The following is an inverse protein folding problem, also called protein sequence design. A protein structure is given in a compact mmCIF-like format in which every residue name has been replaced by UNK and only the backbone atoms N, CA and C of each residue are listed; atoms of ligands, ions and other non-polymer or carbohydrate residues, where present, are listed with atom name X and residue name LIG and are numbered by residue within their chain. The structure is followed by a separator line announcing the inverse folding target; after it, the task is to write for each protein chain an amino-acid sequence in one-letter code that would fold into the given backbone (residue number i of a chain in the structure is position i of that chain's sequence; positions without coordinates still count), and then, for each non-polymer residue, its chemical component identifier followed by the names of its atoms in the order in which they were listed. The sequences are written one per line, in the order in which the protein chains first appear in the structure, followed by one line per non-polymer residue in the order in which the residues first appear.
data_IF_521849569505
#
_entry.id   IF_521849569505
#
_cell.length_a   1.000
_cell.length_b   1.000
_cell.length_c   1.000
_cell.angle_alpha   90.00
_cell.angle_beta   90.00
_cell.angle_gamma   90.00
#
_symmetry.space_group_name_H-M   'P 1'
#
loop_
_entity.id
_entity.type
_entity.pdbx_description
1 polymer ?
#
# COMPACT_ATOMS: atom_id res chain seq x y z
N UNK A 1 4.88 15.53 5.54
CA UNK A 1 4.40 15.40 7.03
C UNK A 1 4.42 14.13 7.17
N UNK A 2 5.19 13.57 8.22
CA UNK A 2 5.35 12.07 8.35
C UNK A 2 3.75 11.41 8.42
N UNK A 3 3.39 10.82 8.04
CA UNK A 3 2.09 10.03 8.17
C UNK A 3 1.95 9.02 9.58
N UNK A 4 1.40 9.36 10.20
CA UNK A 4 0.70 8.71 11.50
C UNK A 4 1.07 7.12 11.20
N UNK A 5 1.21 6.06 12.19
CA UNK A 5 1.31 4.57 12.12
C UNK A 5 -0.48 4.38 11.76
N UNK A 6 -1.27 5.03 12.72
CA UNK A 6 -2.92 5.00 12.42
C UNK A 6 -3.25 4.87 10.63
N UNK A 7 -2.67 6.03 10.13
CA UNK A 7 -3.19 6.66 8.61
C UNK A 7 -2.50 5.61 7.90
N UNK A 8 -1.14 5.19 8.28
CA UNK A 8 -0.54 4.76 7.38
C UNK A 8 -0.89 2.63 7.50
N UNK A 9 -1.26 2.41 8.53
CA UNK A 9 -2.08 1.27 8.67
C UNK A 9 -3.41 1.24 7.99
N UNK A 10 -4.15 2.53 7.99
CA UNK A 10 -5.43 2.42 7.31
C UNK A 10 -5.63 2.41 5.65
N UNK A 11 -4.10 2.70 5.31
CA UNK A 11 -3.64 2.60 4.02
C UNK A 11 -3.09 1.40 3.27
N UNK A 12 -2.37 0.79 4.34
CA UNK A 12 -2.58 -0.56 4.01
C UNK A 12 -3.70 -1.55 4.12
N UNK A 13 -4.42 -1.10 5.08
CA UNK A 13 -6.03 -1.72 5.06
C UNK A 13 -6.71 -1.85 3.87
N UNK A 14 -7.07 -0.59 3.43
CA UNK A 14 -7.16 0.32 1.84
C UNK A 14 -7.06 -0.99 1.00
N UNK A 15 -5.33 -0.88 0.47
CA UNK A 15 -4.44 -1.80 -0.24
C UNK A 15 -4.92 -2.50 -0.42
N UNK A 16 -5.32 -3.76 0.97
CA UNK A 16 -5.31 -5.14 1.19
C UNK A 16 -6.71 -5.92 0.96
N UNK A 17 -7.87 -4.50 0.74
CA UNK A 17 -9.09 -5.69 0.22
C UNK A 17 -9.62 -5.02 -0.94
N UNK A 18 -9.26 -3.77 -1.46
CA UNK A 18 -9.02 -3.24 -2.94
C UNK A 18 -8.44 -4.41 -3.77
N UNK A 19 -7.30 -5.19 -3.92
CA UNK A 19 -6.49 -5.83 -4.01
C UNK A 19 -7.06 -7.47 -3.56
N UNK A 20 -7.99 -7.58 -3.05
CA UNK A 20 -8.80 -8.74 -2.47
C UNK A 20 -7.82 -9.52 -1.84
N UNK A 21 -6.56 -9.14 -1.08
CA UNK A 21 -5.41 -9.80 -0.23
C UNK A 21 -6.03 -10.19 1.60
N UNK A 22 -6.65 -9.15 1.59
CA UNK A 22 -6.76 -9.37 2.98
C UNK A 22 -7.35 -8.08 3.62
N UNK A 23 -6.92 -7.93 4.72
CA UNK A 23 -7.40 -6.63 5.88
C UNK A 23 -6.28 -6.61 6.73
N UNK A 24 -6.47 -5.89 7.57
CA UNK A 24 -5.56 -5.37 8.61
C UNK A 24 -6.68 -4.66 9.60
N UNK A 25 -6.52 -5.10 10.37
CA UNK A 25 -7.27 -3.94 12.47
C UNK A 25 -6.04 -3.66 13.30
N UNK A 26 -6.36 -2.64 13.89
CA UNK A 26 -5.70 -2.35 15.19
C UNK A 26 -6.52 -2.90 15.92
N UNK A 27 -5.61 -3.39 17.24
CA UNK A 27 -6.38 -3.99 18.37
C UNK A 27 -5.19 -3.13 19.62
N UNK A 28 -6.26 -3.71 20.97
CA UNK A 28 -5.58 -2.93 21.38
C UNK A 28 -4.51 -2.09 22.00
N UNK A 29 -3.54 -3.59 21.93
CA UNK A 29 -1.87 -3.87 21.96
C UNK A 29 -0.87 -4.42 20.81
N UNK A 30 -1.87 -4.43 19.58
CA UNK A 30 -1.47 -4.49 18.25
C UNK A 30 -1.92 -5.14 17.44
N UNK A 31 -1.59 -5.36 16.03
CA UNK A 31 -2.79 -5.77 14.67
C UNK A 31 -2.70 -7.10 14.91
N UNK A 32 -4.38 -7.09 14.10
CA UNK A 32 -4.65 -8.18 13.71
C UNK A 32 -5.08 -8.38 12.03
N UNK A 33 -3.64 -8.93 11.33
CA UNK A 33 -4.36 -9.06 9.90
C UNK A 33 -4.72 -10.93 9.40
N UNK A 34 -5.75 -10.43 8.88
CA UNK A 34 -6.55 -11.73 7.90
C UNK A 34 -6.40 -11.53 6.48
N UNK A 35 -5.77 -13.05 6.05
CA UNK A 35 -4.90 -13.16 4.53
C UNK A 35 -6.13 -14.07 4.27
N UNK A 36 -6.52 -13.41 3.04
CA UNK A 36 -7.38 -14.69 2.01
C UNK A 36 -7.04 -15.64 1.46
N UNK A 37 -7.57 -16.92 1.29
CA UNK A 37 -7.02 -18.31 0.41
C UNK A 37 -7.78 -18.77 -0.54
N UNK A 38 -7.99 -17.55 -1.42
CA UNK A 38 -8.87 -17.73 -2.92
C UNK A 38 -10.06 -17.87 -3.03
N UNK A 39 -10.61 -18.96 -1.40
CA UNK A 39 -11.70 -19.95 -1.85
C UNK A 39 -12.50 -19.29 -1.01
N UNK A 40 -14.05 -19.74 -1.46
CA UNK A 40 -15.22 -19.46 -1.42
C UNK A 40 -16.00 -20.30 -0.34
N UNK A 41 -16.39 -20.09 0.42
CA UNK A 41 -17.12 -21.44 1.40
C UNK A 41 -18.38 -20.52 2.14
N UNK A 42 -19.81 -21.29 1.50
CA UNK A 42 -20.69 -20.71 2.33
C UNK A 42 -21.50 -19.20 1.48
N UNK A 43 -19.89 -18.65 0.08
CA UNK A 43 -20.40 -17.36 -0.05
C UNK A 43 -19.78 -16.42 0.79
N UNK A 44 -19.11 -16.82 1.57
CA UNK A 44 -17.43 -15.96 2.21
C UNK A 44 -16.23 -16.52 1.96
N UNK A 45 -15.51 -15.61 1.52
CA UNK A 45 -14.28 -15.73 1.38
C UNK A 45 -13.69 -16.44 2.89
N UNK A 46 -12.69 -17.40 2.33
CA UNK A 46 -11.79 -17.79 3.57
C UNK A 46 -10.96 -17.12 3.86
N UNK A 47 -9.83 -17.50 4.94
CA UNK A 47 -8.79 -16.95 5.12
C UNK A 47 -7.82 -17.87 6.29
N UNK A 48 -7.00 -16.74 6.70
CA UNK A 48 -5.96 -16.94 8.04
C UNK A 48 -5.95 -15.59 8.66
N UNK A 49 -6.44 -16.02 10.16
CA UNK A 49 -5.97 -14.84 11.25
C UNK A 49 -4.15 -14.71 11.60
N UNK A 50 -3.48 -13.50 11.75
CA UNK A 50 -2.47 -13.76 12.38
C UNK A 50 -2.50 -12.23 13.15
N UNK A 51 -2.41 -12.79 14.32
CA UNK A 51 -1.91 -11.41 15.58
C UNK A 51 -0.62 -11.03 16.42
N UNK A 52 -0.31 -9.74 16.02
CA UNK A 52 0.97 -9.64 16.41
C UNK A 52 1.15 -8.13 17.54
N UNK A 53 2.09 -8.00 18.19
CA UNK A 53 2.07 -7.10 18.76
C UNK A 53 3.09 -6.03 18.15
N UNK A 54 2.46 -4.77 17.36
CA UNK A 54 3.13 -4.00 16.68
C UNK A 54 2.92 -2.24 16.80
N UNK A 55 4.00 -1.51 16.98
CA UNK A 55 3.69 0.16 16.88
C UNK A 55 4.13 0.92 15.62
N UNK A 56 4.73 0.26 14.54
CA UNK A 56 4.80 0.83 13.42
C UNK A 56 4.64 0.17 12.46
N UNK A 57 4.43 0.66 11.10
CA UNK A 57 4.35 -0.20 9.49
C UNK A 57 5.41 -1.40 9.28
N UNK A 58 6.75 -0.89 9.73
CA UNK A 58 7.81 -1.54 9.62
C UNK A 58 7.64 -3.09 10.59
N UNK A 59 7.35 -2.95 11.18
CA UNK A 59 7.10 -3.62 12.26
C UNK A 59 5.83 -5.01 11.48
N UNK A 60 4.63 -4.41 10.96
CA UNK A 60 3.89 -5.36 10.00
C UNK A 60 4.50 -5.59 9.33
N UNK A 61 5.41 -4.90 8.41
CA UNK A 61 5.89 -5.27 6.98
C UNK A 61 7.14 -6.51 7.40
N UNK A 62 7.80 -6.25 8.28
CA UNK A 62 8.78 -7.56 8.71
C UNK A 62 8.22 -8.99 9.82
N UNK A 63 7.10 -8.30 10.43
CA UNK A 63 5.89 -9.45 10.57
C UNK A 63 5.72 -10.72 9.28
N UNK A 64 4.89 -9.70 8.16
CA UNK A 64 4.38 -10.04 7.24
C UNK A 64 5.31 -11.12 6.41
N UNK A 65 6.58 -10.42 6.63
CA UNK A 65 7.69 -11.31 5.89
C UNK A 65 7.89 -12.59 6.75
N UNK A 66 8.32 -12.35 7.91
CA UNK A 66 8.83 -13.28 9.13
C UNK A 66 7.66 -14.77 8.92
N UNK A 67 6.11 -14.40 8.75
CA UNK A 67 5.49 -15.18 8.76
C UNK A 67 5.38 -16.00 7.03
N UNK A 68 5.54 -15.17 5.80
CA UNK A 68 5.77 -15.97 4.51
C UNK A 68 6.92 -16.51 4.54
N UNK A 69 8.14 -16.17 5.27
CA UNK A 69 9.91 -17.19 5.15
C UNK A 69 9.37 -18.34 6.12
N UNK A 70 8.88 -18.16 7.51
CA UNK A 70 9.12 -18.96 8.46
C UNK A 70 8.03 -19.29 9.62
N UNK A 71 7.29 -18.43 9.51
CA UNK A 71 6.23 -18.47 10.44
C UNK A 71 4.86 -19.22 10.49
N UNK A 72 4.42 -19.69 9.19
CA UNK A 72 3.40 -20.13 8.58
C UNK A 72 3.22 -21.85 8.92
N UNK A 73 2.97 -22.71 10.15
CA UNK A 73 2.53 -23.69 10.24
C UNK A 73 1.69 -24.38 9.82
N UNK A 74 1.61 -24.23 8.02
CA UNK A 74 0.61 -25.32 7.77
C UNK A 74 0.12 -26.46 7.99
N UNK A 75 1.08 -27.10 9.02
CA UNK A 75 0.40 -28.41 8.87
C UNK A 75 -0.75 -28.79 9.74
N UNK A 76 -1.06 -27.81 10.40
CA UNK A 76 -2.03 -28.49 11.71
C UNK A 76 -3.27 -27.59 11.08
N UNK A 77 -3.22 -26.98 10.00
CA UNK A 77 -4.34 -26.24 9.36
C UNK A 77 -4.89 -27.30 8.17
N UNK A 78 -3.59 -27.77 7.58
CA UNK A 78 -3.91 -29.10 6.65
C UNK A 78 -4.64 -30.01 7.45
N UNK A 79 -4.66 -30.48 8.47
CA UNK A 79 -4.87 -31.43 8.89
C UNK A 79 -6.52 -31.13 8.94
N UNK A 80 -6.91 -30.05 9.89
CA UNK A 80 -7.91 -29.26 9.98
C UNK A 80 -8.80 -29.54 8.98
N UNK A 81 -8.20 -29.07 7.63
CA UNK A 81 -9.18 -29.03 6.31
C UNK A 81 -9.13 -30.50 5.59
N UNK A 82 -8.16 -31.61 5.70
CA UNK A 82 -8.46 -32.78 5.61
C UNK A 82 -9.47 -33.57 6.52
N UNK A 83 -9.65 -32.99 7.68
CA UNK A 83 -10.90 -33.75 8.73
C UNK A 83 -12.52 -33.12 8.31
N UNK A 84 -12.55 -32.02 7.51
CA UNK A 84 -13.58 -31.46 7.14
C UNK A 84 -13.92 -31.61 5.70
N UNK A 85 -13.31 -32.85 5.41
CA UNK A 85 -13.36 -33.66 4.15
C UNK A 85 -12.52 -32.47 3.04
N UNK A 86 -11.92 -31.87 2.68
CA UNK A 86 -10.76 -31.41 2.01
C UNK A 86 -10.52 -32.19 0.95
N UNK A 87 -9.94 -31.93 -0.27
CA UNK A 87 -8.62 -32.76 -0.79
C UNK A 87 -7.55 -32.40 -0.59
N UNK A 88 -6.70 -32.76 -0.22
CA UNK A 88 -4.91 -32.66 -0.51
C UNK A 88 -4.77 -31.58 -1.30
N UNK A 89 -5.19 -31.62 -2.73
CA UNK A 89 -4.60 -30.44 -3.43
C UNK A 89 -5.67 -29.08 -3.69
N UNK A 90 -6.73 -29.10 -2.90
CA UNK A 90 -7.39 -28.10 -2.28
C UNK A 90 -6.92 -27.36 -1.12
N UNK A 91 -6.49 -28.34 0.38
CA UNK A 91 -5.36 -27.42 1.29
C UNK A 91 -4.39 -27.21 0.47
N UNK A 92 -3.87 -27.74 0.15
CA UNK A 92 -2.50 -27.09 -1.01
C UNK A 92 -2.57 -25.82 -1.36
N UNK A 93 -3.39 -26.04 -1.98
CA UNK A 93 -3.69 -24.40 -2.83
C UNK A 93 -4.12 -23.29 -2.10
N UNK A 94 -4.50 -23.74 -1.00
CA UNK A 94 -5.50 -22.55 -0.15
C UNK A 94 -4.20 -22.25 0.73
N UNK A 95 -3.16 -22.90 1.31
CA UNK A 95 -2.08 -22.68 1.93
C UNK A 95 -0.97 -22.03 0.97
N UNK A 96 -1.38 -22.03 -0.45
CA UNK A 96 -0.29 -21.39 -1.16
C UNK A 96 -0.80 -19.91 -1.31
N UNK A 97 -1.65 -19.65 -1.50
CA UNK A 97 -2.91 -18.71 -1.57
C UNK A 97 -2.24 -17.74 -0.32
N UNK A 98 -2.48 -18.30 0.77
CA UNK A 98 -2.25 -17.54 2.04
C UNK A 98 -0.64 -17.03 1.91
N UNK A 99 -0.10 -17.78 1.61
CA UNK A 99 1.42 -17.74 1.41
C UNK A 99 2.12 -16.88 0.89
N UNK A 100 1.40 -16.70 -0.19
CA UNK A 100 1.34 -15.60 -1.45
C UNK A 100 0.87 -14.36 -0.96
N UNK A 101 -0.78 -14.16 -0.12
CA UNK A 101 -1.19 -13.10 0.63
C UNK A 101 -0.01 -12.40 1.61
N UNK A 102 0.65 -13.43 2.40
CA UNK A 102 1.17 -12.47 3.38
C UNK A 102 2.70 -11.75 2.39
N UNK A 103 3.35 -12.32 1.49
CA UNK A 103 4.06 -11.64 0.57
C UNK A 103 3.90 -10.37 -0.19
N UNK A 104 2.51 -10.72 -0.69
CA UNK A 104 1.77 -9.32 -0.88
C UNK A 104 1.72 -8.24 0.06
N UNK A 105 1.08 -8.34 0.86
CA UNK A 105 0.90 -7.72 1.95
C UNK A 105 2.62 -7.33 2.68
N UNK A 106 3.50 -7.74 2.98
CA UNK A 106 4.62 -7.51 2.85
C UNK A 106 5.15 -6.10 1.44
N UNK A 107 5.10 -6.30 0.41
CA UNK A 107 5.64 -5.66 -0.08
C UNK A 107 4.50 -4.52 -0.36
N UNK A 108 3.60 -4.44 0.43
CA UNK A 108 2.30 -3.43 0.00
C UNK A 108 2.80 -2.42 1.13
N UNK A 109 3.20 -3.25 2.37
CA UNK A 109 3.28 -2.48 3.27
C UNK A 109 4.80 -1.91 3.32
N UNK A 110 5.79 -2.16 2.44
CA UNK A 110 7.30 -1.60 2.11
C UNK A 110 6.85 -0.36 1.00
N UNK A 111 5.46 -0.37 -0.04
CA UNK A 111 5.13 0.55 -1.03
C UNK A 111 5.46 2.03 0.30
N UNK A 112 4.89 1.82 1.11
CA UNK A 112 3.55 2.66 2.31
C UNK A 112 5.26 3.67 2.83
N UNK A 113 6.00 2.70 3.26
CA UNK A 113 6.94 2.88 3.98
C UNK A 113 7.86 3.97 3.16
N UNK A 114 8.34 3.29 2.10
CA UNK A 114 9.24 3.86 0.67
C UNK A 114 8.54 3.68 -0.64
N UNK A 115 7.98 4.88 -0.43
CA UNK A 115 6.76 4.90 -1.96
C UNK A 115 7.56 5.19 -3.10
N UNK A 116 7.24 4.45 -4.53
CA UNK A 116 8.13 4.62 -5.74
C UNK A 116 8.18 6.11 -5.83
N UNK A 117 9.49 6.41 -6.26
CA UNK A 117 9.22 8.17 -6.88
C UNK A 117 8.39 8.01 -8.29
N UNK A 118 7.59 9.05 -8.41
CA UNK A 118 6.78 9.79 -9.67
C UNK A 118 6.85 10.97 -10.31
N UNK A 119 6.80 11.23 -11.57
CA UNK A 119 6.79 12.61 -11.83
C UNK A 119 5.74 13.09 -11.93
N UNK A 120 5.95 14.85 -11.36
CA UNK A 120 5.04 15.53 -10.89
C UNK A 120 4.99 16.86 -12.00
N UNK A 121 4.27 17.43 -11.97
CA UNK A 121 4.35 18.78 -13.19
C UNK A 121 3.68 19.27 -11.68
N UNK A 122 4.43 20.90 -11.72
CA UNK A 122 4.17 21.80 -11.13
C UNK A 122 3.89 23.27 -11.71
N UNK A 123 2.76 23.63 -11.79
CA UNK A 123 2.42 24.90 -12.69
C UNK A 123 2.83 26.22 -11.94
N UNK A 124 2.91 27.45 -12.74
CA UNK A 124 3.11 28.54 -11.87
C UNK A 124 2.38 29.75 -12.74
N UNK A 125 1.74 30.65 -12.29
CA UNK A 125 1.03 31.78 -12.76
C UNK A 125 1.98 32.77 -12.87
N UNK A 126 2.76 33.09 -14.25
CA UNK A 126 3.30 34.40 -14.67
C UNK A 126 2.41 35.25 -15.66
N UNK A 127 2.75 36.01 -16.24
CA UNK A 127 2.32 36.67 -17.22
C UNK A 127 2.32 35.89 -18.83
N UNK A 128 3.00 34.59 -18.01
CA UNK A 128 2.40 33.07 -19.18
C UNK A 128 2.58 32.19 -18.06
N UNK A 129 1.64 31.42 -18.19
CA UNK A 129 1.86 29.84 -17.39
C UNK A 129 3.28 29.18 -17.74
N UNK A 130 3.75 28.57 -16.63
CA UNK A 130 5.04 28.33 -17.01
C UNK A 130 4.78 26.78 -16.05
N UNK A 131 5.62 25.76 -16.35
CA UNK A 131 5.27 24.11 -15.91
C UNK A 131 6.79 23.56 -15.91
N UNK A 132 6.88 22.91 -14.45
CA UNK A 132 8.03 21.88 -14.87
C UNK A 132 7.85 20.41 -13.75
N UNK A 133 8.63 20.29 -14.12
CA UNK A 133 8.60 18.02 -13.69
C UNK A 133 9.82 18.07 -12.84
N UNK A 134 9.23 17.54 -11.82
CA UNK A 134 9.87 17.13 -10.59
C UNK A 134 9.80 15.51 -9.96
N UNK A 135 10.54 15.03 -9.14
CA UNK A 135 9.97 13.39 -9.07
C UNK A 135 9.97 13.65 -7.61
N UNK A 136 9.02 13.18 -6.93
CA UNK A 136 8.34 13.02 -5.64
C UNK A 136 7.58 11.22 -5.17
N UNK A 137 7.47 11.04 -4.32
CA UNK A 137 6.97 9.95 -3.99
C UNK A 137 5.33 9.73 -4.32
N UNK A 138 5.46 8.61 -4.96
CA UNK A 138 4.07 8.20 -5.70
C UNK A 138 2.63 8.31 -5.07
N UNK A 139 1.52 8.72 -5.12
CA UNK A 139 0.17 9.14 -4.50
C UNK A 139 0.13 10.23 -3.67
N UNK A 140 0.84 10.81 -3.52
CA UNK A 140 0.86 12.57 -3.05
C UNK A 140 -0.20 13.44 -3.82
N UNK A 141 -1.33 13.27 -2.74
CA UNK A 141 -2.11 14.72 -3.26
C UNK A 141 -1.61 16.31 -3.71
N UNK A 142 -1.86 16.94 -4.14
CA UNK A 142 -1.51 18.12 -4.59
C UNK A 142 -1.33 19.15 -3.30
N UNK A 143 -1.81 19.12 -1.91
CA UNK A 143 -1.20 19.85 -0.71
C UNK A 143 -0.15 19.31 -0.81
N UNK A 144 0.26 17.64 -0.73
CA UNK A 144 1.34 17.10 -0.27
C UNK A 144 2.62 16.94 -1.05
N UNK A 145 2.14 17.29 -2.70
CA UNK A 145 3.17 17.47 -3.85
C UNK A 145 3.70 19.23 -3.52
N UNK A 146 2.87 19.70 -3.37
CA UNK A 146 3.47 21.11 -3.11
C UNK A 146 4.36 21.28 -1.85
N UNK A 147 4.04 20.76 -0.94
CA UNK A 147 4.75 21.11 0.45
C UNK A 147 6.33 20.33 0.18
N UNK A 148 6.16 19.07 -0.69
CA UNK A 148 7.17 18.79 -1.11
C UNK A 148 7.73 19.52 -1.96
N UNK A 149 7.39 19.92 -3.19
CA UNK A 149 7.94 20.49 -3.92
C UNK A 149 8.64 21.76 -3.97
N UNK A 150 7.63 22.76 -3.03
CA UNK A 150 8.30 24.25 -1.65
C UNK A 150 9.55 23.88 -0.73
N UNK A 151 9.92 22.17 0.10
CA UNK A 151 10.87 21.68 0.72
C UNK A 151 11.84 21.19 -0.17
N UNK A 152 11.88 20.81 -1.38
CA UNK A 152 13.16 20.02 -2.03
C UNK A 152 13.60 20.65 -3.52
N UNK A 153 12.54 21.08 -4.06
CA UNK A 153 12.85 22.38 -5.37
C UNK A 153 12.43 23.70 -5.41
N UNK A 154 11.95 24.58 -4.40
CA UNK A 154 11.81 25.97 -4.67
C UNK A 154 12.90 26.46 -4.53
N UNK A 155 14.35 25.61 -4.30
CA UNK A 155 15.61 26.28 -4.43
C UNK A 155 16.39 25.88 -5.96
N UNK A 156 15.85 25.04 -6.44
CA UNK A 156 16.73 24.48 -7.56
C UNK A 156 15.98 25.53 -8.62
N UNK A 157 16.97 25.21 -9.31
CA UNK A 157 17.16 26.33 -10.85
C UNK A 157 16.24 25.34 -11.84
N UNK A 158 14.85 24.97 -11.59
CA UNK A 158 14.23 24.33 -12.39
C UNK A 158 13.87 25.00 -13.37
N UNK A 159 13.98 24.30 -14.59
CA UNK A 159 13.88 24.39 -16.50
C UNK A 159 12.03 24.64 -15.92
N UNK A 160 11.80 25.68 -16.22
CA UNK A 160 10.09 26.26 -16.15
C UNK A 160 10.04 26.20 -17.85
N UNK A 161 8.83 26.02 -18.41
CA UNK A 161 8.76 25.95 -19.62
C UNK A 161 7.23 26.51 -19.57
N UNK A 162 6.94 27.76 -20.96
CA UNK A 162 5.90 28.09 -21.35
C UNK A 162 4.98 27.10 -21.73
N UNK A 163 3.53 27.25 -21.61
CA UNK A 163 3.02 26.37 -21.45
C UNK A 163 1.92 27.20 -23.22
N UNK A 164 1.34 26.65 -24.02
CA UNK A 164 0.92 27.21 -25.10
C UNK A 164 -0.43 26.87 -25.14
N UNK A 165 -1.08 27.66 -24.24
CA UNK A 165 -3.10 27.38 -24.44
C UNK A 165 -3.79 28.41 -23.43
N UNK A 166 -5.17 28.73 -23.68
CA UNK A 166 -5.90 29.06 -22.44
C UNK A 166 -5.62 29.11 -21.18
N UNK A 167 -5.28 29.85 -19.82
CA UNK A 167 -5.06 29.66 -18.39
C UNK A 167 -6.22 28.52 -18.39
N UNK A 168 -5.92 27.51 -17.29
CA UNK A 168 -7.13 27.26 -16.25
C UNK A 168 -6.83 27.82 -15.36
N UNK A 169 -7.88 28.49 -14.77
CA UNK A 169 -8.03 29.31 -13.48
C UNK A 169 -8.56 29.00 -12.40
N UNK A 170 -7.79 27.71 -12.06
CA UNK A 170 -7.31 27.10 -10.36
C UNK A 170 -6.23 26.70 -10.47
N UNK A 171 -5.60 27.37 -8.37
CA UNK A 171 -4.28 27.62 -7.95
C UNK A 171 -4.16 25.86 -8.31
N UNK A 172 -2.35 26.27 -9.09
CA UNK A 172 -1.65 25.12 -8.90
C UNK A 172 -2.27 23.83 -8.83
N UNK A 173 -2.39 22.78 -10.01
CA UNK A 173 -2.55 21.48 -10.27
C UNK A 173 -1.18 20.75 -10.27
N UNK A 174 -1.03 19.57 -9.53
CA UNK A 174 -0.16 18.56 -9.58
C UNK A 174 -0.90 17.41 -9.98
N UNK A 175 -0.70 17.07 -11.56
CA UNK A 175 -1.66 15.88 -11.54
C UNK A 175 -0.30 14.80 -12.11
N UNK A 176 -0.58 13.28 -11.88
CA UNK A 176 0.02 12.65 -12.74
C UNK A 176 0.24 12.12 -14.36
N UNK A 177 1.24 11.93 -14.44
CA UNK A 177 1.36 11.54 -15.87
C UNK A 177 0.77 10.25 -16.48
N UNK A 178 -0.65 10.19 -17.26
CA UNK A 178 -0.88 8.53 -17.56
C UNK A 178 0.02 7.54 -18.29
#
# INVERSE_FOLDING_TARGET
MEKSFDEQLAMLDGMLRERRIGTIEKTGDGCVLWILDDWIVDGEPTGREFSFQVDSLEQVRDECNRLHEYGFNAEDDVKAMLADGESIDSAYLRMVSVRMGLSRAYMLAAEIIEPPMTTYVATRDCIVTEQATFEAPAGMDCEEAEDWFNRHCDDLDMNWEPVAGEPDYSNMYVSEEE
#
